data_IF_419282698787
#
_entry.id   IF_419282698787
#
_cell.length_a   1.000
_cell.length_b   1.000
_cell.length_c   1.000
_cell.angle_alpha   90.00
_cell.angle_beta   90.00
_cell.angle_gamma   90.00
#
_symmetry.space_group_name_H-M   'P 1'
#
loop_
_entity.id
_entity.type
_entity.pdbx_description
1 polymer ?
#
# COMPACT_ATOMS: atom_id res chain seq x y z
N UNK A 1 20.80 -8.88 -9.58
CA UNK A 1 21.38 -8.43 -7.94
C UNK A 1 22.47 -7.33 -8.43
N UNK A 2 24.02 -8.11 -7.74
CA UNK A 2 24.89 -7.27 -7.77
C UNK A 2 24.77 -6.33 -9.09
N UNK A 3 24.92 -6.56 -10.63
CA UNK A 3 25.04 -5.73 -11.86
C UNK A 3 23.86 -5.20 -12.11
N UNK A 4 22.79 -5.00 -11.47
CA UNK A 4 21.32 -4.12 -11.40
C UNK A 4 21.26 -3.00 -9.84
N UNK A 5 21.28 -3.44 -9.15
CA UNK A 5 21.47 -2.39 -7.91
C UNK A 5 22.58 -2.78 -6.70
N UNK A 6 23.61 -1.64 -6.70
CA UNK A 6 24.56 -1.52 -5.53
C UNK A 6 23.97 -2.92 -4.47
N UNK A 7 25.07 -2.98 -3.42
CA UNK A 7 24.95 -3.77 -2.24
C UNK A 7 24.40 -3.20 -1.06
N UNK A 8 23.32 -3.34 -0.66
CA UNK A 8 22.62 -2.75 0.47
C UNK A 8 21.68 -2.66 -0.02
N UNK A 9 21.11 -1.90 -1.04
CA UNK A 9 20.17 -1.04 -1.56
C UNK A 9 18.36 -1.16 -1.25
N UNK A 10 18.20 -2.60 -0.98
CA UNK A 10 17.16 -3.40 -0.48
C UNK A 10 17.38 -4.27 0.95
N UNK A 11 16.38 -4.19 1.85
CA UNK A 11 16.93 -5.06 2.89
C UNK A 11 14.79 -5.51 3.39
N UNK A 12 14.97 -7.04 4.42
CA UNK A 12 14.22 -7.04 5.06
C UNK A 12 13.04 -7.44 3.78
N UNK A 13 11.86 -7.00 4.19
CA UNK A 13 10.73 -7.46 3.47
C UNK A 13 11.05 -7.07 1.51
N UNK A 14 11.58 -5.75 1.27
CA UNK A 14 11.67 -5.22 0.63
C UNK A 14 12.73 -6.19 -0.59
N UNK A 15 13.94 -6.41 -0.22
CA UNK A 15 15.23 -7.84 -0.58
C UNK A 15 14.42 -9.07 -1.25
N UNK A 16 13.63 -9.28 -0.20
CA UNK A 16 13.10 -10.46 -0.41
C UNK A 16 12.57 -10.54 -1.90
N UNK A 17 11.40 -9.46 -2.09
CA UNK A 17 10.41 -9.03 -3.03
C UNK A 17 11.13 -9.18 -4.49
N UNK A 18 12.21 -8.23 -4.41
CA UNK A 18 12.85 -7.70 -5.64
C UNK A 18 13.89 -9.32 -6.06
N UNK A 19 13.54 -10.00 -5.19
CA UNK A 19 14.84 -10.59 -5.06
C UNK A 19 14.01 -12.01 -5.97
N UNK A 20 12.77 -12.37 -5.47
CA UNK A 20 11.99 -12.89 -6.00
C UNK A 20 11.29 -12.98 -7.54
N UNK A 21 10.71 -12.00 -7.86
CA UNK A 21 10.45 -11.08 -8.64
C UNK A 21 11.29 -11.06 -9.48
N UNK A 22 12.62 -10.81 -9.63
CA UNK A 22 14.19 -10.84 -10.61
C UNK A 22 14.40 -12.33 -10.87
N UNK A 23 14.28 -13.18 -9.70
CA UNK A 23 14.33 -14.78 -10.45
C UNK A 23 13.27 -15.05 -11.12
N UNK A 24 12.17 -14.79 -10.82
CA UNK A 24 10.87 -14.82 -11.96
C UNK A 24 11.00 -14.02 -13.23
N UNK A 25 11.69 -12.95 -13.90
CA UNK A 25 12.29 -12.45 -14.47
C UNK A 25 13.16 -13.10 -15.24
N UNK A 26 14.47 -13.76 -14.78
CA UNK A 26 15.75 -14.58 -15.28
C UNK A 26 15.08 -15.51 -16.12
N UNK A 27 14.39 -16.34 -15.22
CA UNK A 27 13.30 -17.72 -15.26
C UNK A 27 12.43 -17.41 -17.25
N UNK A 28 11.65 -16.53 -16.61
CA UNK A 28 10.49 -16.18 -18.13
C UNK A 28 11.16 -15.38 -19.24
N UNK A 29 12.74 -14.91 -18.86
CA UNK A 29 13.40 -14.23 -19.61
C UNK A 29 14.06 -15.78 -20.67
N UNK A 30 14.45 -16.34 -19.83
CA UNK A 30 14.90 -17.83 -20.07
C UNK A 30 14.07 -18.52 -20.90
N UNK A 31 12.78 -18.69 -20.77
CA UNK A 31 11.95 -19.28 -21.00
C UNK A 31 11.75 -18.93 -22.52
N UNK A 32 11.56 -17.28 -22.33
CA UNK A 32 10.76 -16.87 -23.80
C UNK A 32 12.09 -16.73 -24.88
N UNK A 33 13.05 -17.36 -24.70
CA UNK A 33 14.14 -17.90 -25.54
C UNK A 33 14.44 -19.59 -26.17
N UNK A 34 14.18 -20.51 -24.48
CA UNK A 34 14.57 -21.92 -24.81
C UNK A 34 13.25 -22.06 -25.07
N UNK A 35 12.03 -21.74 -24.65
CA UNK A 35 10.67 -22.28 -25.52
C UNK A 35 10.79 -23.74 -24.42
N UNK A 36 11.64 -24.16 -23.40
CA UNK A 36 11.58 -25.38 -23.03
C UNK A 36 11.00 -25.17 -21.41
N UNK A 37 10.11 -26.24 -20.80
CA UNK A 37 9.42 -26.43 -19.93
C UNK A 37 10.55 -25.90 -18.69
N UNK A 38 10.18 -24.98 -17.35
CA UNK A 38 10.90 -24.70 -16.92
C UNK A 38 11.38 -25.48 -15.12
N UNK A 39 12.14 -25.82 -14.66
CA UNK A 39 12.12 -27.25 -13.44
C UNK A 39 11.63 -26.25 -12.09
N UNK A 40 12.20 -24.66 -12.18
CA UNK A 40 11.17 -23.61 -10.93
C UNK A 40 9.86 -22.98 -11.91
N UNK A 41 9.07 -23.17 -11.36
CA UNK A 41 7.18 -22.42 -11.72
C UNK A 41 7.81 -20.69 -11.55
N UNK A 42 8.05 -19.71 -12.16
CA UNK A 42 8.05 -18.58 -12.13
C UNK A 42 7.04 -17.76 -11.28
N UNK A 43 5.48 -18.14 -11.73
CA UNK A 43 4.37 -17.93 -11.44
C UNK A 43 4.63 -18.15 -10.00
N UNK A 44 4.51 -18.91 -9.49
CA UNK A 44 4.89 -19.26 -7.71
C UNK A 44 5.59 -18.37 -7.21
N UNK A 45 7.32 -18.15 -7.96
CA UNK A 45 7.43 -17.23 -7.01
C UNK A 45 6.88 -15.48 -7.24
N UNK A 46 6.11 -15.17 -8.37
CA UNK A 46 5.73 -13.86 -7.86
C UNK A 46 4.17 -13.96 -7.82
N UNK A 47 4.20 -15.12 -7.45
CA UNK A 47 2.24 -14.98 -6.45
C UNK A 47 3.35 -14.78 -4.79
N UNK A 48 4.25 -15.46 -4.54
CA UNK A 48 5.03 -15.33 -3.00
C UNK A 48 5.13 -14.25 -3.08
N UNK A 49 5.67 -13.23 -4.03
CA UNK A 49 6.32 -12.07 -3.73
C UNK A 49 4.68 -11.17 -3.35
N UNK A 50 4.14 -11.17 -4.32
CA UNK A 50 2.09 -10.63 -4.17
C UNK A 50 1.40 -11.07 -3.02
N UNK A 51 1.41 -12.20 -2.36
CA UNK A 51 0.99 -12.49 -0.92
C UNK A 51 1.68 -12.25 -0.09
N UNK A 52 2.99 -11.69 0.12
CA UNK A 52 3.74 -10.77 1.36
C UNK A 52 3.41 -9.19 1.25
N UNK A 53 2.83 -8.77 0.53
CA UNK A 53 2.99 -7.34 0.24
C UNK A 53 1.60 -6.54 -0.06
N UNK A 54 1.11 -7.48 -0.90
CA UNK A 54 -0.36 -6.44 -1.12
C UNK A 54 0.19 -5.86 -2.19
N UNK A 55 -0.50 -4.29 -2.68
CA UNK A 55 -0.20 -3.51 -3.39
C UNK A 55 1.23 -2.72 -2.70
N UNK A 56 1.59 -2.85 -1.51
CA UNK A 56 2.69 -1.75 -0.88
C UNK A 56 4.42 -1.65 -1.29
N UNK A 57 4.42 -2.91 -2.62
CA UNK A 57 5.33 -2.35 -3.26
C UNK A 57 4.68 -2.73 -4.93
N UNK A 58 4.87 -1.79 -5.52
CA UNK A 58 4.16 -0.89 -6.54
C UNK A 58 5.44 -1.52 -8.04
N UNK A 59 5.97 -2.47 -7.84
CA UNK A 59 7.15 -3.22 -8.33
C UNK A 59 7.00 -3.06 -10.00
N UNK A 60 7.68 -2.05 -10.95
CA UNK A 60 7.80 -1.97 -12.38
C UNK A 60 8.04 -2.82 -13.07
N UNK A 61 8.89 -4.09 -12.33
CA UNK A 61 9.26 -4.94 -13.50
C UNK A 61 7.71 -5.88 -13.23
N UNK A 62 6.94 -6.28 -12.58
CA UNK A 62 6.01 -7.15 -12.50
C UNK A 62 4.95 -6.33 -14.05
N UNK A 63 4.92 -5.42 -14.33
CA UNK A 63 4.42 -4.74 -15.33
C UNK A 63 5.09 -4.56 -16.41
N UNK A 64 6.44 -4.78 -16.53
CA UNK A 64 7.35 -4.81 -17.57
C UNK A 64 7.37 -6.37 -17.95
N UNK A 65 7.38 -7.41 -17.44
CA UNK A 65 6.84 -8.67 -17.73
C UNK A 65 6.05 -9.32 -18.31
N UNK A 66 4.29 -8.50 -17.81
CA UNK A 66 2.89 -8.64 -17.96
C UNK A 66 3.45 -9.06 -19.25
N UNK A 67 4.04 -9.21 -20.86
CA UNK A 67 3.88 -9.47 -21.90
C UNK A 67 4.16 -10.74 -21.92
N UNK A 68 5.32 -11.39 -21.05
CA UNK A 68 6.04 -12.75 -20.75
C UNK A 68 5.30 -13.34 -20.36
N UNK A 69 4.75 -13.37 -19.54
CA UNK A 69 3.89 -13.74 -18.14
C UNK A 69 2.71 -14.26 -18.96
N UNK A 70 1.81 -13.24 -19.49
CA UNK A 70 0.75 -13.86 -20.58
C UNK A 70 1.22 -15.02 -21.64
N UNK A 71 2.35 -14.87 -22.19
CA UNK A 71 3.19 -16.08 -22.99
C UNK A 71 3.03 -17.30 -22.21
N UNK A 72 3.69 -17.13 -21.58
CA UNK A 72 4.07 -18.29 -20.16
C UNK A 72 2.77 -19.22 -19.87
N UNK A 73 1.35 -18.07 -19.36
CA UNK A 73 0.06 -18.93 -18.90
C UNK A 73 -0.37 -19.52 -20.29
N UNK A 74 -0.96 -18.94 -21.28
CA UNK A 74 -0.97 -19.51 -22.38
C UNK A 74 -0.31 -20.62 -23.08
N UNK A 75 1.00 -20.90 -22.97
CA UNK A 75 2.08 -22.14 -23.32
C UNK A 75 1.67 -23.19 -22.21
N UNK A 76 1.29 -22.62 -20.71
CA UNK A 76 0.66 -24.09 -19.77
C UNK A 76 -0.73 -24.26 -20.01
N UNK A 77 -1.32 -23.18 -20.10
CA UNK A 77 -3.13 -23.64 -21.03
C UNK A 77 -3.09 -24.48 -21.92
N UNK A 78 -1.65 -24.45 -22.34
CA UNK A 78 -1.73 -25.24 -23.96
C UNK A 78 -1.19 -26.48 -23.85
N UNK A 79 0.01 -26.95 -22.97
CA UNK A 79 0.55 -27.81 -22.38
C UNK A 79 -0.57 -28.62 -22.18
N UNK A 80 -0.91 -28.20 -21.04
CA UNK A 80 -2.15 -28.80 -19.82
C UNK A 80 -3.43 -29.56 -20.63
N UNK A 81 -3.59 -29.48 -21.85
CA UNK A 81 -4.64 -29.79 -23.04
C UNK A 81 -3.75 -30.47 -23.76
N UNK A 82 -2.32 -31.31 -23.27
CA UNK A 82 -2.30 -32.41 -24.46
C UNK A 82 -2.31 -33.78 -23.56
N UNK A 83 -1.93 -33.27 -22.24
CA UNK A 83 -1.46 -34.33 -20.99
C UNK A 83 -2.79 -35.13 -20.67
N UNK A 84 -3.86 -34.85 -20.98
CA UNK A 84 -5.20 -35.83 -21.16
C UNK A 84 -5.12 -36.85 -21.70
N UNK A 85 -4.10 -37.22 -22.67
CA UNK A 85 -3.78 -38.45 -23.28
C UNK A 85 -2.76 -39.27 -22.83
N UNK A 86 -1.73 -39.19 -21.13
CA UNK A 86 -1.19 -39.99 -20.39
C UNK A 86 -0.45 -39.67 -19.43
N UNK A 87 -0.34 -40.31 -18.70
CA UNK A 87 1.10 -40.25 -17.56
C UNK A 87 1.53 -38.90 -17.50
N UNK A 88 0.80 -37.98 -16.25
CA UNK A 88 1.22 -36.50 -15.44
C UNK A 88 2.30 -36.53 -15.05
N UNK A 89 3.65 -36.06 -15.13
CA UNK A 89 4.76 -36.18 -14.60
C UNK A 89 4.95 -35.23 -13.23
N UNK A 90 5.27 -36.32 -12.35
CA UNK A 90 5.30 -35.40 -10.80
C UNK A 90 6.23 -34.72 -10.73
N UNK A 91 6.06 -33.47 -10.89
CA UNK A 91 7.03 -32.29 -10.50
C UNK A 91 7.35 -32.30 -8.80
N UNK A 92 8.47 -32.43 -8.25
CA UNK A 92 9.01 -32.63 -7.00
C UNK A 92 9.65 -31.67 -7.23
N UNK A 93 9.23 -30.42 -6.06
CA UNK A 93 10.21 -29.09 -6.02
C UNK A 93 11.45 -29.10 -4.82
N UNK A 94 12.86 -29.16 -5.98
CA UNK A 94 13.80 -29.66 -4.76
C UNK A 94 14.03 -27.84 -4.63
N UNK A 95 14.74 -27.76 -2.97
CA UNK A 95 14.64 -27.14 -2.43
C UNK A 95 15.93 -26.19 -2.97
N UNK A 96 16.40 -25.12 -3.56
CA UNK A 96 17.42 -24.90 -4.02
C UNK A 96 18.47 -23.94 -3.11
N UNK A 97 17.88 -23.48 -1.68
CA UNK A 97 18.82 -23.26 -0.68
C UNK A 97 19.98 -23.95 0.00
N UNK A 98 21.08 -24.07 -0.66
CA UNK A 98 22.08 -25.36 -0.61
C UNK A 98 22.37 -24.55 1.38
N UNK A 99 22.25 -25.54 2.13
CA UNK A 99 22.92 -25.06 3.66
C UNK A 99 24.48 -24.44 3.07
N UNK A 100 24.42 -23.36 3.68
CA UNK A 100 25.73 -23.27 4.61
C UNK A 100 25.18 -22.92 6.32
N UNK A 101 26.08 -23.09 6.78
CA UNK A 101 26.01 -23.42 8.39
C UNK A 101 26.39 -22.59 9.53
N UNK A 102 25.38 -22.23 10.54
CA UNK A 102 25.69 -21.19 11.82
C UNK A 102 25.06 -19.97 11.09
N UNK A 103 24.59 -19.36 11.93
CA UNK A 103 24.43 -19.53 13.62
C UNK A 103 22.55 -19.24 13.80
N UNK A 104 22.54 -19.67 15.40
CA UNK A 104 21.69 -19.87 15.88
C UNK A 104 19.75 -19.38 15.63
N UNK A 105 19.08 -20.60 16.08
CA UNK A 105 18.01 -20.68 16.70
C UNK A 105 17.12 -19.79 15.98
N UNK A 106 15.82 -20.54 14.88
CA UNK A 106 14.78 -19.58 14.70
C UNK A 106 13.84 -20.91 14.34
N UNK A 107 13.29 -21.85 14.89
CA UNK A 107 12.66 -22.91 14.39
C UNK A 107 10.94 -22.72 14.06
N UNK A 108 11.35 -21.65 12.75
CA UNK A 108 9.85 -22.09 12.13
C UNK A 108 9.48 -23.51 11.55
N UNK A 109 8.07 -23.79 12.09
CA UNK A 109 7.48 -25.24 11.76
C UNK A 109 7.25 -25.27 10.90
N UNK A 110 7.29 -26.78 10.51
CA UNK A 110 6.82 -27.22 9.27
C UNK A 110 5.52 -27.53 9.14
N UNK A 111 4.98 -26.87 9.13
CA UNK A 111 3.68 -26.58 8.46
C UNK A 111 3.61 -26.94 6.98
N UNK A 112 2.71 -27.99 6.49
CA UNK A 112 2.47 -28.41 5.16
C UNK A 112 1.50 -27.82 4.68
N UNK A 113 1.86 -26.12 4.11
CA UNK A 113 1.04 -25.57 3.34
C UNK A 113 0.41 -26.32 2.60
N UNK A 114 -0.69 -25.89 2.31
CA UNK A 114 -1.75 -26.88 1.12
C UNK A 114 -1.09 -25.73 -0.36
N UNK A 115 -0.82 -26.20 -1.42
CA UNK A 115 -0.16 -25.56 -2.41
C UNK A 115 -1.39 -24.88 -3.41
N UNK A 116 -1.42 -23.38 -2.91
CA UNK A 116 -2.60 -22.87 -4.12
C UNK A 116 -2.36 -23.07 -5.59
N UNK A 117 -3.56 -23.93 -6.31
CA UNK A 117 -3.08 -24.33 -7.96
C UNK A 117 -3.01 -23.84 -8.14
N UNK A 118 -3.12 -23.92 -9.56
CA UNK A 118 -2.05 -23.14 -10.94
C UNK A 118 -3.40 -22.11 -11.09
N UNK A 119 -4.89 -22.81 -11.42
CA UNK A 119 -5.45 -21.58 -11.86
C UNK A 119 -5.82 -20.76 -11.10
N UNK A 120 -5.83 -20.79 -9.45
CA UNK A 120 -5.80 -20.06 -8.55
C UNK A 120 -4.48 -18.72 -8.87
N UNK A 121 -3.60 -19.55 -8.81
CA UNK A 121 -2.41 -18.30 -8.80
C UNK A 121 -2.11 -17.67 -10.35
N UNK A 122 -2.57 -18.28 -11.29
CA UNK A 122 -3.10 -17.19 -12.67
C UNK A 122 -3.94 -16.14 -12.13
N UNK A 123 -4.66 -16.52 -11.75
CA UNK A 123 -6.15 -15.41 -11.33
C UNK A 123 -5.47 -14.43 -10.64
N UNK A 124 -4.88 -14.54 -9.35
CA UNK A 124 -4.26 -13.53 -8.18
C UNK A 124 -3.27 -12.94 -9.46
N UNK A 125 -2.45 -13.23 -10.27
CA UNK A 125 -1.45 -12.63 -10.95
C UNK A 125 -2.18 -11.91 -11.83
N UNK A 126 -2.88 -12.06 -12.60
CA UNK A 126 -4.03 -11.27 -13.46
C UNK A 126 -4.39 -9.89 -12.82
N UNK A 127 -5.11 -10.73 -11.66
CA UNK A 127 -5.68 -9.20 -10.34
C UNK A 127 -5.02 -8.28 -10.52
N UNK A 128 -3.45 -9.15 -10.19
CA UNK A 128 -2.36 -7.70 -9.61
C UNK A 128 -1.53 -7.36 -10.61
N UNK A 129 -1.76 -7.36 -12.32
CA UNK A 129 -1.27 -6.93 -13.34
C UNK A 129 -2.43 -5.96 -13.12
N UNK A 130 -3.95 -6.32 -13.39
CA UNK A 130 -5.22 -5.16 -13.68
C UNK A 130 -4.72 -4.11 -12.68
N UNK A 131 -4.37 -4.21 -11.39
CA UNK A 131 -4.66 -3.26 -10.32
C UNK A 131 -2.98 -2.41 -10.61
N UNK A 132 -2.40 -2.89 -11.43
CA UNK A 132 -0.84 -2.16 -12.07
C UNK A 132 -0.79 -1.45 -13.04
N UNK A 133 -2.13 -1.76 -14.08
CA UNK A 133 -2.70 -1.24 -15.13
C UNK A 133 -3.99 -0.32 -14.57
N UNK A 134 -3.99 -0.16 -13.06
CA UNK A 134 -4.91 0.65 -12.83
C UNK A 134 -6.59 0.59 -12.93
N UNK A 135 -6.92 -0.54 -13.80
CA UNK A 135 -8.34 -1.52 -13.85
C UNK A 135 -8.67 -2.12 -12.73
N UNK A 136 -8.43 -1.74 -11.83
CA UNK A 136 -9.52 -1.74 -10.58
C UNK A 136 -10.58 -3.07 -10.18
N UNK A 137 -11.72 -2.47 -11.08
CA UNK A 137 -12.68 -3.21 -11.42
C UNK A 137 -12.46 -4.72 -11.58
N UNK A 138 -11.43 -4.74 -13.11
CA UNK A 138 -10.90 -6.14 -13.25
C UNK A 138 -10.09 -6.89 -11.79
N UNK A 139 -9.27 -6.28 -11.67
CA UNK A 139 -8.66 -6.75 -10.48
C UNK A 139 -9.62 -7.44 -9.48
N UNK A 140 -10.51 -6.03 -8.95
CA UNK A 140 -11.42 -7.01 -7.85
C UNK A 140 -11.89 -8.27 -8.09
N UNK A 141 -12.54 -8.51 -9.42
CA UNK A 141 -13.33 -9.28 -9.91
C UNK A 141 -11.97 -11.05 -9.94
N UNK A 142 -10.77 -10.81 -10.22
CA UNK A 142 -10.18 -11.56 -10.50
C UNK A 142 -9.49 -12.11 -8.68
N UNK A 143 -9.32 -10.68 -7.81
CA UNK A 143 -9.47 -11.25 -6.25
C UNK A 143 -10.81 -12.31 -5.87
N UNK A 144 -11.61 -11.61 -6.14
CA UNK A 144 -13.17 -11.89 -5.54
C UNK A 144 -13.60 -13.77 -6.02
N UNK A 145 -13.05 -13.92 -7.34
CA UNK A 145 -13.03 -15.33 -7.85
C UNK A 145 -11.95 -16.07 -6.74
N UNK A 146 -10.24 -15.51 -6.60
CA UNK A 146 -9.83 -16.27 -6.02
C UNK A 146 -9.76 -16.83 -4.58
N UNK A 147 -11.07 -16.08 -3.77
CA UNK A 147 -10.92 -16.09 -2.09
C UNK A 147 -11.48 -17.05 -1.53
N UNK A 148 -12.31 -18.11 -2.63
CA UNK A 148 -13.20 -19.58 -2.34
C UNK A 148 -11.97 -20.68 -2.33
N UNK A 149 -10.92 -20.71 -3.00
CA UNK A 149 -9.96 -21.57 -3.39
C UNK A 149 -8.18 -21.22 -2.55
N UNK A 150 -8.22 -20.20 -1.86
CA UNK A 150 -7.21 -19.67 -0.91
C UNK A 150 -6.81 -20.12 0.20
N UNK A 151 -6.20 -20.59 1.08
CA UNK A 151 -5.65 -21.03 2.12
C UNK A 151 -5.53 -19.67 3.23
N UNK A 152 -6.45 -20.04 4.64
CA UNK A 152 -6.84 -19.02 5.24
C UNK A 152 -5.92 -17.90 5.48
N UNK A 153 -4.45 -18.66 5.47
CA UNK A 153 -3.32 -18.01 5.75
C UNK A 153 -3.04 -16.24 4.96
N UNK A 154 -3.47 -16.47 3.35
CA UNK A 154 -3.17 -15.34 2.38
C UNK A 154 -4.77 -14.92 2.08
N UNK A 155 -5.79 -15.80 2.74
CA UNK A 155 -7.40 -15.01 2.51
C UNK A 155 -7.06 -13.97 2.91
N UNK A 156 -6.57 -13.46 4.68
CA UNK A 156 -6.70 -12.08 4.73
C UNK A 156 -6.32 -10.82 4.00
N UNK A 157 -4.78 -11.20 3.52
CA UNK A 157 -4.10 -10.66 2.18
C UNK A 157 -4.96 -10.08 1.14
N UNK A 158 -5.51 -11.12 0.40
CA UNK A 158 -5.86 -10.93 -0.93
C UNK A 158 -7.40 -10.05 -0.75
N UNK A 159 -8.17 -10.83 0.22
CA UNK A 159 -9.51 -9.70 1.24
C UNK A 159 -8.89 -7.89 1.28
N UNK A 160 -7.79 -7.77 1.72
CA UNK A 160 -7.29 -6.63 1.88
C UNK A 160 -7.18 -5.65 0.58
N UNK A 161 -6.31 -6.84 -0.54
CA UNK A 161 -6.30 -6.38 -1.84
C UNK A 161 -7.28 -6.58 -2.53
N UNK A 162 -8.56 -7.39 -2.21
CA UNK A 162 -9.68 -6.67 -2.89
C UNK A 162 -10.34 -5.55 -2.45
N UNK A 163 -10.65 -5.17 -1.07
CA UNK A 163 -11.14 -3.87 -0.63
C UNK A 163 -9.79 -2.15 -1.11
N UNK A 164 -8.90 -2.80 -1.52
CA UNK A 164 -8.08 -1.48 -2.05
C UNK A 164 -8.64 -1.34 -3.13
N UNK A 165 -9.10 -2.29 -4.17
CA UNK A 165 -9.18 -2.08 -5.54
C UNK A 165 -10.70 -1.66 -5.40
N UNK A 166 -11.62 -1.70 -4.12
CA UNK A 166 -12.80 -1.25 -4.34
C UNK A 166 -12.64 0.49 -4.07
N UNK A 167 -12.02 0.38 -2.97
CA UNK A 167 -11.71 2.02 -2.98
C UNK A 167 -10.74 2.86 -3.92
N UNK A 168 -10.69 1.98 -4.71
CA UNK A 168 -9.98 2.55 -6.18
C UNK A 168 -10.80 2.81 -7.18
N UNK A 169 -12.29 2.48 -6.98
CA UNK A 169 -13.27 2.84 -8.64
C UNK A 169 -13.46 4.01 -7.99
N UNK A 170 -13.89 4.47 -9.40
CA UNK A 170 -14.09 6.05 -9.61
C UNK A 170 -16.09 5.98 -9.35
N UNK A 171 -16.27 4.81 -8.62
CA UNK A 171 -18.08 5.20 -8.24
C UNK A 171 -17.94 5.86 -7.12
N UNK A 172 -19.47 6.64 -6.72
CA UNK A 172 -19.10 7.74 -5.84
C UNK A 172 -19.68 6.94 -4.66
N UNK A 173 -19.23 6.36 -3.92
CA UNK A 173 -19.71 5.54 -2.64
C UNK A 173 -20.54 6.56 -1.76
N UNK A 174 -21.81 5.56 -1.31
CA UNK A 174 -22.90 6.01 -0.65
C UNK A 174 -22.06 5.46 1.28
N UNK A 175 -22.38 6.91 2.11
CA UNK A 175 -22.05 6.71 3.70
C UNK A 175 -22.32 4.90 4.14
N UNK A 176 -23.54 4.65 3.30
CA UNK A 176 -24.03 2.68 4.12
C UNK A 176 -22.93 1.86 3.51
N UNK A 177 -22.29 2.14 2.52
CA UNK A 177 -21.55 0.98 1.37
C UNK A 177 -19.97 1.39 2.06
N UNK A 178 -19.77 2.50 2.39
CA UNK A 178 -18.44 2.98 2.93
C UNK A 178 -18.23 2.13 4.49
N UNK A 179 -19.25 2.22 5.29
CA UNK A 179 -20.04 2.05 7.00
C UNK A 179 -19.64 0.36 6.73
N UNK A 180 -20.44 -0.47 5.68
CA UNK A 180 -20.18 -1.86 5.75
C UNK A 180 -18.71 -2.13 4.95
N UNK A 181 -17.94 -1.50 4.08
CA UNK A 181 -16.77 -1.76 4.44
C UNK A 181 -15.78 -1.25 5.34
N UNK A 182 -16.12 -0.52 6.03
CA UNK A 182 -15.97 -0.18 6.84
C UNK A 182 -15.37 -1.54 8.68
N UNK A 183 -16.74 -2.12 8.53
CA UNK A 183 -16.67 -2.84 9.48
C UNK A 183 -16.19 -4.52 8.55
N UNK A 184 -16.26 -4.12 7.52
CA UNK A 184 -15.37 -5.68 7.40
C UNK A 184 -13.70 -5.52 7.46
N UNK A 185 -13.37 -4.55 7.18
CA UNK A 185 -11.70 -4.20 7.09
C UNK A 185 -11.32 -4.40 8.29
N UNK A 186 -12.23 -3.74 9.61
CA UNK A 186 -12.11 -3.83 10.75
C UNK A 186 -12.02 -5.07 11.32
N UNK A 187 -12.91 -6.11 10.78
CA UNK A 187 -12.85 -7.11 11.03
C UNK A 187 -11.50 -8.41 11.08
N UNK A 188 -11.25 -7.96 9.82
CA UNK A 188 -9.66 -8.46 9.00
C UNK A 188 -8.61 -9.14 9.98
N UNK A 189 -8.55 -10.57 10.71
CA UNK A 189 -7.19 -10.58 11.57
C UNK A 189 -6.10 -10.14 11.37
N UNK A 190 -5.66 -9.59 10.04
CA UNK A 190 -4.63 -9.07 9.59
C UNK A 190 -3.98 -7.65 9.72
N UNK A 191 -3.75 -7.15 11.05
CA UNK A 191 -2.89 -5.66 11.19
C UNK A 191 -1.99 -5.58 10.81
N UNK A 192 -1.25 -4.77 9.70
CA UNK A 192 -0.52 -3.76 8.73
C UNK A 192 -0.92 -2.77 8.30
N UNK A 193 0.29 -1.89 7.42
CA UNK A 193 -0.16 -0.98 6.85
C UNK A 193 -1.19 -0.50 5.00
N UNK A 194 -0.86 -1.70 4.65
CA UNK A 194 -2.21 -1.79 3.93
C UNK A 194 -3.17 -1.80 4.43
N UNK A 195 -4.18 -1.97 5.65
CA UNK A 195 -5.30 -2.37 6.49
C UNK A 195 -5.29 -0.65 6.90
N UNK A 196 -4.75 -0.16 7.06
CA UNK A 196 -4.85 1.34 7.95
C UNK A 196 -4.75 1.79 6.84
N UNK A 197 -4.15 1.70 5.76
CA UNK A 197 -4.34 2.87 4.18
C UNK A 197 -5.76 2.70 4.50
N UNK A 198 -6.17 1.32 4.10
CA UNK A 198 -7.89 1.12 3.39
C UNK A 198 -8.87 1.66 4.38
N UNK A 199 -8.69 1.86 5.57
CA UNK A 199 -9.49 2.40 6.32
C UNK A 199 -9.60 4.06 7.15
N UNK A 200 -8.15 4.49 6.67
CA UNK A 200 -8.00 5.96 6.42
C UNK A 200 -8.61 6.51 5.37
N UNK A 201 -8.43 5.68 3.96
CA UNK A 201 -9.17 6.21 2.44
C UNK A 201 -10.77 6.33 3.09
N UNK A 202 -11.25 5.07 3.72
CA UNK A 202 -12.70 4.79 3.75
C UNK A 202 -13.04 6.09 4.92
N UNK A 203 -12.33 6.39 5.51
CA UNK A 203 -12.59 7.49 6.60
C UNK A 203 -12.41 9.05 6.17
N UNK A 204 -11.91 9.18 4.78
CA UNK A 204 -11.29 10.38 4.29
C UNK A 204 -12.56 10.58 3.29
N UNK A 205 -13.19 9.58 2.93
CA UNK A 205 -14.83 9.96 2.07
C UNK A 205 -15.93 9.69 2.76
N UNK A 206 -15.87 9.26 4.34
CA UNK A 206 -16.99 9.86 5.02
C UNK A 206 -17.20 10.84 5.63
N UNK A 207 -15.64 11.41 5.91
CA UNK A 207 -15.60 12.67 6.36
C UNK A 207 -16.14 13.89 5.14
N UNK A 208 -15.48 13.70 3.44
CA UNK A 208 -15.83 14.36 2.40
C UNK A 208 -17.61 14.10 2.25
N UNK A 209 -18.35 13.19 2.30
CA UNK A 209 -19.52 13.23 2.43
C UNK A 209 -20.48 13.72 3.71
N UNK A 210 -20.00 14.23 5.09
CA UNK A 210 -20.34 14.95 5.87
C UNK A 210 -19.97 16.06 5.51
N UNK A 211 -18.76 16.70 5.17
CA UNK A 211 -18.87 17.83 4.84
C UNK A 211 -19.62 18.31 3.91
N UNK A 212 -20.24 17.52 2.56
CA UNK A 212 -21.28 17.74 1.39
C UNK A 212 -22.71 17.65 2.46
N UNK A 213 -23.06 17.74 3.33
CA UNK A 213 -24.06 17.54 4.10
C UNK A 213 -23.98 18.75 5.39
N UNK A 214 -23.38 19.04 6.04
CA UNK A 214 -23.14 20.12 6.67
C UNK A 214 -23.35 21.67 6.04
N UNK A 215 -22.76 21.45 4.77
CA UNK A 215 -23.43 22.23 4.16
C UNK A 215 -24.99 23.19 3.53
N UNK A 216 -25.66 21.72 3.65
CA UNK A 216 -27.12 21.55 3.65
C UNK A 216 -28.23 21.52 4.85
N UNK A 217 -28.27 22.70 5.56
CA UNK A 217 -29.05 23.00 6.41
C UNK A 217 -30.29 22.51 6.34
N UNK A 218 -31.01 21.50 6.42
CA UNK A 218 -32.55 21.32 6.49
C UNK A 218 -32.50 20.07 6.84
N UNK A 219 -33.65 20.43 8.05
CA UNK A 219 -33.52 19.24 9.17
C UNK A 219 -34.68 18.12 8.89
N UNK A 220 -34.24 17.14 9.23
CA UNK A 220 -34.55 15.56 9.45
C UNK A 220 -33.76 14.94 10.21
N UNK A 221 -33.89 14.62 11.38
CA UNK A 221 -33.20 13.27 11.79
C UNK A 221 -34.02 12.17 11.70
N UNK A 222 -33.23 11.08 10.29
CA UNK A 222 -33.39 10.10 9.82
C UNK A 222 -32.84 8.69 10.65
N UNK A 223 -33.48 7.82 11.05
CA UNK A 223 -33.08 6.43 11.70
C UNK A 223 -32.28 5.35 11.02
N UNK A 224 -31.03 5.75 11.21
CA UNK A 224 -30.65 4.49 10.89
C UNK A 224 -30.19 3.27 11.44
N UNK A 225 -30.52 2.42 11.14
CA UNK A 225 -30.83 0.69 11.70
C UNK A 225 -29.69 0.22 12.38
N UNK A 226 -28.44 0.47 11.52
CA UNK A 226 -27.35 -0.01 12.01
C UNK A 226 -26.19 1.24 12.66
N UNK A 227 -26.55 1.15 14.20
CA UNK A 227 -25.46 2.19 15.36
C UNK A 227 -24.31 1.43 14.84
N UNK A 228 -23.54 1.15 13.77
CA UNK A 228 -22.38 1.29 13.92
C UNK A 228 -21.29 2.49 14.17
N UNK A 229 -20.54 2.81 14.90
CA UNK A 229 -19.86 3.95 15.80
C UNK A 229 -20.77 5.21 15.35
N UNK A 230 -21.50 6.29 15.09
CA UNK A 230 -21.21 7.52 15.54
C UNK A 230 -19.69 7.92 15.25
N UNK A 231 -18.86 7.53 14.88
CA UNK A 231 -17.31 8.71 14.84
C UNK A 231 -17.49 10.00 15.09
N UNK A 232 -17.86 10.74 15.97
CA UNK A 232 -17.46 12.26 15.41
C UNK A 232 -17.03 13.40 14.66
N UNK A 233 -15.75 12.29 14.26
CA UNK A 233 -14.79 13.25 13.61
C UNK A 233 -14.01 12.28 12.82
N UNK A 234 -14.65 12.19 11.85
CA UNK A 234 -13.86 11.62 10.55
C UNK A 234 -12.54 11.84 10.08
N UNK A 235 -12.32 13.22 10.17
CA UNK A 235 -11.00 14.12 9.09
C UNK A 235 -9.83 13.29 10.89
N UNK A 236 -10.20 13.16 12.20
CA UNK A 236 -9.35 12.73 12.91
C UNK A 236 -9.04 11.48 12.38
N UNK A 237 -10.11 10.52 12.54
CA UNK A 237 -9.87 9.49 12.18
C UNK A 237 -8.82 8.87 11.27
N UNK A 238 -9.05 9.45 9.81
CA UNK A 238 -8.55 9.67 8.51
C UNK A 238 -6.78 10.05 8.80
N UNK A 239 -6.79 10.94 9.16
CA UNK A 239 -5.39 11.62 9.67
C UNK A 239 -4.34 10.67 10.61
N UNK A 240 -4.98 10.10 11.64
CA UNK A 240 -4.27 9.50 12.96
C UNK A 240 -4.58 7.91 12.24
N UNK A 241 -5.10 7.37 11.22
CA UNK A 241 -5.02 6.02 10.25
C UNK A 241 -3.94 6.23 9.31
N UNK A 242 -3.92 7.34 8.50
CA UNK A 242 -3.03 7.22 7.92
C UNK A 242 -1.21 7.77 8.42
N UNK A 243 -1.73 8.08 9.46
CA UNK A 243 -0.16 8.38 10.84
C UNK A 243 -0.10 6.76 11.05
N UNK A 244 -0.73 5.76 11.42
CA UNK A 244 -0.91 4.51 11.83
C UNK A 244 -0.08 3.68 10.43
N UNK A 245 -0.77 3.65 9.15
CA UNK A 245 -0.19 3.21 8.42
C UNK A 245 1.16 3.24 8.15
N UNK A 246 2.15 4.44 7.79
CA UNK A 246 3.28 5.27 7.69
C UNK A 246 3.91 4.60 8.84
N UNK A 247 3.81 4.64 10.38
CA UNK A 247 4.44 3.64 11.57
C UNK A 247 5.17 2.75 11.22
N UNK A 248 3.63 1.73 10.94
CA UNK A 248 3.75 0.23 10.98
C UNK A 248 4.44 0.36 8.93
N UNK A 249 4.70 0.74 7.99
CA UNK A 249 5.29 0.20 7.12
C UNK A 249 6.82 0.56 7.24
N UNK A 250 7.61 -0.43 6.62
CA UNK A 250 8.86 0.14 6.36
C UNK A 250 9.47 1.08 6.17
N UNK A 251 10.57 1.44 7.10
CA UNK A 251 11.35 3.29 6.91
C UNK A 251 11.45 3.10 5.26
N UNK A 252 11.73 2.22 4.35
CA UNK A 252 12.31 2.23 3.11
C UNK A 252 11.03 1.47 2.35
N UNK A 253 9.93 1.80 2.42
CA UNK A 253 8.79 1.61 1.95
C UNK A 253 8.14 2.93 1.14
N UNK A 254 8.25 2.95 -0.62
CA UNK A 254 7.91 3.89 -1.52
C UNK A 254 6.38 4.35 -1.13
N UNK A 255 5.49 4.27 -0.31
CA UNK A 255 4.27 4.36 0.01
C UNK A 255 4.05 5.11 1.04
N UNK A 256 5.09 5.41 1.74
CA UNK A 256 5.23 6.58 2.76
C UNK A 256 5.11 7.99 2.23
N UNK A 257 5.90 8.13 1.35
CA UNK A 257 5.60 9.45 0.61
C UNK A 257 3.91 10.05 0.36
N UNK A 258 3.57 8.65 -0.67
CA UNK A 258 2.00 8.87 -0.86
C UNK A 258 1.30 9.39 0.06
N UNK A 259 1.39 8.43 1.27
CA UNK A 259 0.79 8.48 3.04
C UNK A 259 0.71 9.90 3.37
N UNK A 260 1.74 10.18 3.30
CA UNK A 260 2.11 12.00 3.94
C UNK A 260 1.18 12.79 2.79
N UNK A 261 1.20 12.55 1.65
CA UNK A 261 0.88 13.45 0.54
C UNK A 261 -0.66 13.39 0.77
N UNK A 262 -1.33 12.22 1.28
CA UNK A 262 -2.95 12.00 1.30
C UNK A 262 -2.74 12.68 2.70
N UNK A 263 -2.09 12.70 3.83
CA UNK A 263 -2.09 13.27 4.47
C UNK A 263 -2.27 15.34 4.59
N UNK A 264 -1.45 15.67 3.92
CA UNK A 264 -0.97 16.94 3.48
C UNK A 264 -2.17 17.26 2.62
N UNK A 265 -2.93 16.95 1.47
CA UNK A 265 -4.12 17.19 1.28
C UNK A 265 -5.52 17.18 1.61
N UNK A 266 -5.75 16.20 3.00
CA UNK A 266 -6.70 16.69 3.53
C UNK A 266 -6.20 17.87 4.84
N UNK A 267 -4.98 17.89 5.28
CA UNK A 267 -4.96 19.08 6.52
C UNK A 267 -4.84 20.21 5.20
N UNK A 268 -4.92 20.66 4.07
CA UNK A 268 -4.95 21.42 3.15
C UNK A 268 -6.30 21.69 3.28
N UNK A 269 -6.91 21.18 2.19
CA UNK A 269 -8.33 21.09 2.08
C UNK A 269 -8.95 21.87 3.05
N UNK A 270 -9.26 20.81 4.27
CA UNK A 270 -9.49 21.26 5.77
C UNK A 270 -9.20 22.68 6.29
N UNK A 271 -8.14 23.52 5.71
CA UNK A 271 -7.50 24.67 6.14
C UNK A 271 -6.96 24.72 7.25
N UNK A 272 -6.51 23.57 7.89
CA UNK A 272 -5.08 23.26 9.34
C UNK A 272 -3.93 24.47 9.31
N UNK A 273 -3.68 24.47 10.03
CA UNK A 273 -2.88 25.73 10.32
C UNK A 273 -1.77 25.22 10.10
N UNK A 274 -1.05 26.44 9.23
CA UNK A 274 0.38 26.43 8.28
C UNK A 274 1.22 25.33 8.73
N UNK A 275 1.81 25.76 10.34
CA UNK A 275 2.46 25.24 10.82
C UNK A 275 2.51 23.26 10.62
N UNK A 276 1.32 22.79 10.84
CA UNK A 276 1.03 21.51 11.05
C UNK A 276 0.99 21.45 9.68
N UNK A 277 0.67 21.59 8.72
CA UNK A 277 1.00 21.47 7.02
C UNK A 277 2.48 21.18 6.82
N UNK A 278 3.29 22.16 7.30
CA UNK A 278 4.73 22.32 7.04
C UNK A 278 5.58 21.20 7.82
N UNK A 279 5.16 20.82 9.03
CA UNK A 279 5.60 19.43 9.75
C UNK A 279 5.61 18.33 9.09
N UNK A 280 4.40 18.24 8.57
CA UNK A 280 3.89 16.80 7.32
C UNK A 280 4.75 17.13 5.92
N UNK A 281 4.95 17.99 5.83
CA UNK A 281 5.43 18.35 4.43
C UNK A 281 7.00 18.22 4.78
N UNK A 282 7.82 18.79 5.96
CA UNK A 282 8.90 18.32 6.02
C UNK A 282 9.53 16.73 6.18
N UNK A 283 8.63 16.06 7.21
CA UNK A 283 8.86 14.84 7.38
C UNK A 283 8.59 13.99 6.08
N UNK A 284 7.33 14.07 4.74
CA UNK A 284 7.26 14.14 3.39
C UNK A 284 8.13 13.52 3.04
N UNK A 285 8.99 14.81 3.20
CA UNK A 285 10.50 15.46 2.26
C UNK A 285 11.80 13.91 2.69
N UNK A 286 12.10 13.85 4.11
CA UNK A 286 12.44 13.21 4.90
C UNK A 286 12.98 11.51 4.71
N UNK A 287 11.32 11.62 4.37
CA UNK A 287 11.39 10.05 4.02
C UNK A 287 10.97 9.61 2.59
N UNK A 288 10.91 10.23 1.94
CA UNK A 288 10.96 10.39 0.41
C UNK A 288 12.40 10.26 -0.09
N UNK A 289 13.20 10.95 0.69
CA UNK A 289 14.93 11.13 0.68
C UNK A 289 15.63 9.68 0.96
N UNK A 290 14.94 9.01 1.96
CA UNK A 290 15.27 7.61 2.48
C UNK A 290 14.90 6.62 1.71
N UNK A 291 13.46 7.09 0.97
CA UNK A 291 12.87 5.11 0.03
C UNK A 291 13.73 5.78 -1.46
N UNK A 292 14.39 6.41 -1.65
CA UNK A 292 15.27 6.72 -2.75
C UNK A 292 13.85 7.16 -3.89
N UNK A 293 12.99 7.79 -3.23
CA UNK A 293 11.55 7.76 -4.27
C UNK A 293 11.33 8.31 -5.16
N UNK A 294 12.59 9.03 -6.10
CA UNK A 294 12.85 10.16 -7.06
C UNK A 294 13.47 8.86 -8.24
N UNK A 295 13.76 7.97 -7.69
CA UNK A 295 14.07 7.18 -8.75
C UNK A 295 13.79 5.61 -8.79
N UNK A 296 12.82 5.37 -7.74
CA UNK A 296 11.77 4.04 -7.72
C UNK A 296 10.23 4.40 -8.29
N UNK A 297 10.05 5.47 -8.03
CA UNK A 297 8.89 6.14 -8.51
C UNK A 297 8.15 5.90 -9.93
N UNK A 298 6.73 5.35 -9.68
CA UNK A 298 6.36 5.14 -11.40
C UNK A 298 5.16 5.91 -11.40
N UNK A 299 4.98 7.24 -11.74
CA UNK A 299 3.48 8.17 -11.53
C UNK A 299 2.46 8.27 -12.17
N UNK A 300 1.09 7.82 -11.13
CA UNK A 300 -0.45 7.63 -12.24
C UNK A 300 -0.68 6.14 -11.62
N UNK A 301 0.99 5.63 -11.05
CA UNK A 301 0.61 4.23 -10.09
C UNK A 301 0.09 4.09 -9.10
N UNK A 302 0.69 5.06 -8.27
CA UNK A 302 1.02 5.40 -7.01
C UNK A 302 0.25 7.09 -7.29
N UNK A 303 -0.67 7.40 -6.39
CA UNK A 303 -1.47 8.82 -5.70
C UNK A 303 -0.30 10.25 -5.66
N UNK A 304 -0.27 10.30 -6.96
CA UNK A 304 0.31 11.37 -7.35
C UNK A 304 -0.38 13.02 -6.23
N UNK A 305 0.82 12.94 -5.26
CA UNK A 305 0.55 14.91 -4.87
C UNK A 305 1.01 15.76 -6.25
N UNK A 306 0.31 16.35 -7.09
CA UNK A 306 0.40 16.79 -7.92
C UNK A 306 -0.26 18.01 -7.15
N UNK A 307 0.89 19.22 -6.36
CA UNK A 307 0.82 20.48 -5.89
C UNK A 307 -0.24 21.15 -6.29
N UNK A 308 -0.58 21.52 -7.58
CA UNK A 308 -1.58 22.19 -8.29
C UNK A 308 -2.86 22.06 -8.23
N UNK A 309 -3.08 20.79 -8.13
CA UNK A 309 -4.84 20.16 -7.48
C UNK A 309 -5.00 20.50 -6.50
N UNK A 310 -4.31 20.86 -5.09
CA UNK A 310 -4.82 22.01 -4.20
C UNK A 310 -4.67 23.27 -4.22
N UNK A 311 -4.26 23.78 -5.69
CA UNK A 311 -3.37 25.75 -5.27
C UNK A 311 -1.84 25.34 -4.87
N UNK A 312 -1.41 25.95 -6.59
CA UNK A 312 0.27 26.49 -5.96
C UNK A 312 0.78 27.74 -5.16
N UNK A 313 -0.05 28.44 -4.23
CA UNK A 313 -0.46 29.62 -3.99
C UNK A 313 0.14 28.54 -1.59
N UNK A 314 -0.50 27.64 -2.22
CA UNK A 314 0.07 26.82 -0.71
C UNK A 314 1.21 26.51 -0.54
N UNK A 315 1.75 26.06 -1.18
CA UNK A 315 3.18 25.48 -1.64
C UNK A 315 4.48 26.79 -1.05
N UNK A 316 3.56 27.81 -1.87
CA UNK A 316 4.42 29.21 -1.95
C UNK A 316 4.30 29.18 -0.29
N UNK A 317 3.26 29.62 0.53
CA UNK A 317 3.27 29.80 1.59
C UNK A 317 4.19 28.73 2.72
N UNK A 318 3.81 27.46 2.45
CA UNK A 318 4.86 26.42 3.23
C UNK A 318 6.05 26.74 3.07
N UNK A 319 6.59 27.67 1.99
CA UNK A 319 8.20 27.72 1.86
C UNK A 319 8.07 28.88 2.84
N UNK A 320 7.31 30.05 2.10
CA UNK A 320 7.77 31.08 2.84
C UNK A 320 7.89 31.31 4.56
N UNK A 321 6.71 30.21 5.19
CA UNK A 321 6.62 29.73 6.50
C UNK A 321 8.43 29.38 6.59
N UNK A 322 8.59 27.97 6.19
CA UNK A 322 9.77 27.42 6.56
C UNK A 322 11.33 28.28 6.76
N UNK A 323 11.49 29.13 4.99
CA UNK A 323 12.27 30.31 5.20
C UNK A 323 12.42 30.93 5.74
N UNK A 324 10.91 31.98 6.11
CA UNK A 324 11.49 33.25 6.63
C UNK A 324 10.49 33.23 8.04
N UNK A 325 9.68 32.34 8.07
CA UNK A 325 9.10 32.28 9.58
C UNK A 325 7.52 32.99 9.16
N UNK A 326 7.35 33.27 7.75
CA UNK A 326 6.77 35.06 7.62
C UNK A 326 4.92 33.32 7.64
N UNK A 327 4.01 33.75 7.78
CA UNK A 327 2.48 33.40 7.65
C UNK A 327 1.71 33.87 7.48
N UNK A 328 1.52 33.93 5.52
CA UNK A 328 0.58 34.52 4.99
C UNK A 328 -0.82 33.81 5.22
N UNK A 329 -1.78 34.67 5.50
CA UNK A 329 -2.83 34.37 5.42
C UNK A 329 -3.15 34.03 7.15
N UNK A 330 -4.72 34.03 7.28
CA UNK A 330 -5.27 33.70 8.54
C UNK A 330 -5.74 32.61 9.63
N UNK A 331 -4.62 31.50 9.20
CA UNK A 331 -4.41 30.40 9.92
C UNK A 331 -4.24 30.03 11.21
N UNK A 332 -5.51 30.70 12.29
CA UNK A 332 -5.35 30.87 13.30
C UNK A 332 -4.87 29.46 14.28
N UNK A 333 -4.15 29.67 15.46
CA UNK A 333 -3.53 28.60 16.14
C UNK A 333 -5.30 27.80 16.60
N UNK A 334 -5.59 26.76 16.24
CA UNK A 334 -6.73 26.11 17.78
C UNK A 334 -5.71 24.88 17.62
N UNK A 335 -5.85 24.75 19.33
CA UNK A 335 -5.24 24.05 20.06
C UNK A 335 -5.80 22.36 19.61
N UNK A 336 -6.62 22.44 19.11
CA UNK A 336 -7.37 21.07 18.18
C UNK A 336 -6.14 20.46 17.16
N UNK A 337 -5.94 21.11 16.40
CA UNK A 337 -5.23 20.88 15.83
C UNK A 337 -3.90 20.07 15.73
N UNK A 338 -3.12 21.23 16.77
CA UNK A 338 -1.44 20.86 17.34
C UNK A 338 -1.86 18.97 17.59
N UNK A 339 -2.79 18.20 18.18
CA UNK A 339 -3.45 17.08 17.87
C UNK A 339 -2.66 16.16 17.63
N UNK A 340 -2.76 16.01 15.54
CA UNK A 340 -1.88 15.50 14.62
C UNK A 340 -0.64 15.35 15.06
N UNK A 341 0.20 16.30 15.31
CA UNK A 341 1.51 16.67 15.54
C UNK A 341 2.35 15.84 16.79
N UNK A 342 1.16 15.69 17.90
CA UNK A 342 1.02 15.22 19.32
C UNK A 342 0.92 13.73 19.04
N UNK A 343 0.00 13.30 18.52
CA UNK A 343 0.01 11.74 17.79
C UNK A 343 1.03 11.22 16.98
N UNK A 344 1.43 11.43 16.50
CA UNK A 344 2.38 11.52 15.43
C UNK A 344 3.93 11.09 16.08
N UNK A 345 4.49 12.18 16.79
CA UNK A 345 5.36 12.25 17.91
C UNK A 345 4.93 11.24 18.81
N UNK A 346 4.09 10.71 19.60
CA UNK A 346 3.29 9.68 20.22
C UNK A 346 3.78 8.16 19.72
N UNK A 347 3.22 8.00 18.64
CA UNK A 347 3.03 7.06 18.08
C UNK A 347 4.37 6.32 17.17
N UNK A 348 5.14 7.37 16.36
CA UNK A 348 5.90 7.29 15.84
C UNK A 348 7.59 6.72 17.13
N UNK A 349 7.34 7.66 18.22
CA UNK A 349 8.25 7.05 19.27
C UNK A 349 8.55 5.60 19.87
N UNK A 350 6.94 4.53 19.80
CA UNK A 350 6.99 3.40 19.92
C UNK A 350 7.93 2.53 18.91
N UNK A 351 7.63 2.96 17.98
CA UNK A 351 8.25 1.58 17.17
C UNK A 351 9.99 2.38 17.02
N UNK A 352 9.85 3.48 16.32
CA UNK A 352 11.37 4.21 15.84
C UNK A 352 11.70 5.03 16.81
N UNK A 353 12.91 5.44 16.66
CA UNK A 353 13.96 6.38 16.89
C UNK A 353 14.10 7.74 16.36
N UNK A 354 12.97 8.79 17.66
CA UNK A 354 13.32 9.96 16.81
C UNK A 354 14.15 10.58 16.31
N UNK A 355 14.69 10.94 15.16
CA UNK A 355 16.06 11.72 14.54
C UNK A 355 15.91 12.89 15.02
N UNK A 356 17.50 13.85 14.84
CA UNK A 356 17.41 15.13 15.46
C UNK A 356 16.61 16.68 14.26
N UNK A 357 16.79 16.03 13.09
CA UNK A 357 15.94 16.39 12.21
C UNK A 357 14.41 16.35 12.25
N UNK A 358 14.07 15.25 12.84
CA UNK A 358 12.75 15.05 12.94
C UNK A 358 12.15 15.79 14.40
N UNK A 359 13.30 15.78 15.31
CA UNK A 359 12.76 16.56 16.80
C UNK A 359 12.73 18.27 16.10
N UNK A 360 13.60 18.70 15.51
CA UNK A 360 13.98 20.10 15.07
C UNK A 360 12.30 20.52 14.73
N UNK A 361 11.75 19.41 13.57
CA UNK A 361 10.57 20.19 12.62
C UNK A 361 9.61 19.79 14.00
N UNK A 362 9.56 19.19 14.82
CA UNK A 362 8.53 18.88 15.89
C UNK A 362 8.68 20.44 16.40
N UNK A 363 9.96 20.36 17.02
CA UNK A 363 10.12 22.11 18.82
C UNK A 363 9.79 22.78 17.23
N UNK A 364 9.91 23.20 15.98
CA UNK A 364 9.43 24.33 15.45
C UNK A 364 8.10 24.60 15.90
N UNK A 365 7.19 23.16 15.43
CA UNK A 365 5.78 24.08 15.99
C UNK A 365 5.37 24.40 17.11
N UNK A 366 5.85 24.15 18.09
CA UNK A 366 5.70 24.54 19.55
C UNK A 366 6.82 25.32 20.21
N UNK A 367 7.70 25.41 19.97
CA UNK A 367 8.68 26.29 20.25
C UNK A 367 8.87 28.17 19.88
N UNK A 368 8.11 28.19 18.73
CA UNK A 368 7.98 29.56 18.17
C UNK A 368 7.68 30.33 18.53
N UNK A 369 7.07 31.10 19.71
CA UNK A 369 5.85 31.83 20.41
C UNK A 369 6.22 33.20 19.56
#
# INVERSE_FOLDING_TARGET
LKRFYPEATFTGKCQLIVTKVHSAEILLERWSRDRKPLKVDPLKLLLEAILVCGPEISYCGIRKMEPVINQYIEFLENDGKKDTSGLAPILRSVSLFGKRANDSTLELGKNSKIPINSATRITIIKGYMCMLRCQYVEAENYFTQSLNDIPNEHHSQLSLLKCYNQMRETGIFKKKELELMLHNVQKLELDGSLKQQILAKIYHDLHNIEGNFKSKKSGKKKNGILRLNQWNDYLKLSVETYIQAIIMAPVDDLFIPSLYDQILFLLIVNKINIRVIAFFYQIRYHFAIRADYEYLYIPGVLDDFDPTSVGGEIIYDIKQYLEKGIINGATVLKEDHADYVKYWMKEYRKEHKVTQAIKYYYDKVFMET
#
